data_IF_396627110558
#
_entry.id   IF_396627110558
#
_cell.length_a   1.000
_cell.length_b   1.000
_cell.length_c   1.000
_cell.angle_alpha   90.00
_cell.angle_beta   90.00
_cell.angle_gamma   90.00
#
_symmetry.space_group_name_H-M   'P 1'
#
loop_
_entity.id
_entity.type
_entity.pdbx_description
1 polymer ?
#
# COMPACT_ATOMS: atom_id res chain seq x y z
N UNK A 1 12.76 -15.81 3.84
CA UNK A 1 13.91 -16.02 2.93
C UNK A 1 13.25 -15.39 1.79
N UNK A 2 13.04 -14.11 1.30
CA UNK A 2 12.64 -13.36 0.16
C UNK A 2 13.26 -14.14 -0.77
N UNK A 3 13.00 -14.67 -1.96
CA UNK A 3 13.96 -14.90 -3.26
C UNK A 3 14.28 -13.81 -4.05
N UNK A 4 15.66 -14.10 -3.83
CA UNK A 4 16.17 -12.85 -4.12
C UNK A 4 16.67 -12.35 -5.66
N UNK A 5 15.26 -12.52 -6.35
CA UNK A 5 15.27 -12.46 -8.01
C UNK A 5 15.47 -11.37 -8.73
N UNK A 6 16.01 -10.59 -8.47
CA UNK A 6 16.71 -9.29 -9.18
C UNK A 6 17.99 -8.38 -8.81
N UNK A 7 18.91 -9.27 -9.11
CA UNK A 7 20.26 -9.44 -9.01
C UNK A 7 21.03 -8.17 -9.77
N UNK A 8 19.90 -8.26 -11.17
CA UNK A 8 20.65 -7.56 -12.69
C UNK A 8 20.71 -6.35 -12.13
N UNK A 9 19.96 -5.81 -11.68
CA UNK A 9 19.18 -4.52 -11.46
C UNK A 9 19.74 -3.95 -10.12
N UNK A 10 19.73 -4.43 -9.41
CA UNK A 10 20.59 -4.17 -8.00
C UNK A 10 19.58 -3.03 -7.32
N UNK A 11 18.13 -3.25 -7.25
CA UNK A 11 17.13 -2.42 -6.89
C UNK A 11 17.26 -1.87 -5.57
N UNK A 12 17.04 -0.69 -5.59
CA UNK A 12 17.23 0.13 -4.46
C UNK A 12 15.59 0.25 -4.22
N UNK A 13 15.36 0.32 -3.00
CA UNK A 13 13.72 0.39 -2.34
C UNK A 13 13.68 1.87 -1.94
N UNK A 14 12.97 2.98 -2.66
CA UNK A 14 12.88 4.26 -1.70
C UNK A 14 11.42 4.24 -1.89
N UNK A 15 10.48 4.55 -0.88
CA UNK A 15 9.49 4.24 -0.28
C UNK A 15 8.38 5.24 -1.28
N UNK A 16 7.04 5.58 -1.04
CA UNK A 16 6.04 6.22 -2.12
C UNK A 16 6.11 7.26 -1.46
N UNK A 17 6.53 8.57 -2.56
CA UNK A 17 6.02 9.80 -1.74
C UNK A 17 4.87 9.52 -1.35
N UNK A 18 4.33 10.47 -0.39
CA UNK A 18 3.13 10.80 0.22
C UNK A 18 1.65 11.71 -0.58
N UNK A 19 0.35 11.39 -0.42
CA UNK A 19 -0.41 11.54 -1.58
C UNK A 19 -0.92 13.10 -0.80
N UNK A 20 -0.52 14.71 -2.24
CA UNK A 20 -0.59 15.89 -1.58
C UNK A 20 -2.40 16.12 -1.11
N UNK A 21 -2.05 17.03 -0.47
CA UNK A 21 -3.76 17.52 -0.23
C UNK A 21 -4.80 16.60 0.59
N UNK A 22 -4.18 15.20 1.55
CA UNK A 22 -4.88 14.85 2.30
C UNK A 22 -5.36 15.69 3.31
N UNK A 23 -6.53 15.40 3.19
CA UNK A 23 -7.59 15.71 4.54
C UNK A 23 -7.89 14.85 5.11
N UNK A 24 -7.19 14.84 6.94
CA UNK A 24 -7.47 13.61 7.68
C UNK A 24 -8.94 13.57 7.81
N UNK A 25 -8.74 12.23 9.00
CA UNK A 25 -10.37 12.13 9.61
C UNK A 25 -10.46 13.28 10.73
N UNK A 26 -12.02 13.41 10.69
CA UNK A 26 -12.11 14.52 11.85
C UNK A 26 -11.82 13.37 13.32
N UNK A 27 -11.08 14.31 14.39
CA UNK A 27 -10.83 14.05 15.47
C UNK A 27 -12.26 13.63 16.42
N UNK A 28 -13.03 14.83 16.54
CA UNK A 28 -14.26 14.60 17.12
C UNK A 28 -14.90 13.32 17.04
N UNK A 29 -14.92 12.39 15.68
CA UNK A 29 -15.63 11.02 15.57
C UNK A 29 -14.88 10.19 16.23
N UNK A 30 -13.76 10.29 16.99
CA UNK A 30 -13.18 9.57 18.07
C UNK A 30 -12.88 8.05 17.65
N UNK A 31 -13.44 6.89 18.38
CA UNK A 31 -13.27 5.62 18.05
C UNK A 31 -14.32 5.32 17.08
N UNK A 32 -15.23 6.23 16.42
CA UNK A 32 -16.38 5.80 15.98
C UNK A 32 -16.06 4.80 14.36
N UNK A 33 -17.05 3.62 14.58
CA UNK A 33 -17.29 3.19 13.20
C UNK A 33 -18.61 3.10 12.46
N UNK A 34 -18.96 3.97 11.43
CA UNK A 34 -20.34 4.04 11.26
C UNK A 34 -19.99 4.02 9.54
N UNK A 35 -18.69 4.75 8.87
CA UNK A 35 -18.37 5.32 7.57
C UNK A 35 -17.29 4.28 7.08
N UNK A 36 -17.60 3.22 6.75
CA UNK A 36 -16.73 2.42 6.00
C UNK A 36 -16.70 2.09 4.30
N UNK A 37 -15.22 2.76 3.99
CA UNK A 37 -15.19 2.99 2.29
C UNK A 37 -14.35 2.31 2.08
N UNK A 38 -14.35 2.00 0.11
CA UNK A 38 -13.64 1.75 -0.26
C UNK A 38 -12.92 3.37 -1.37
N UNK A 39 -11.85 3.15 -1.68
CA UNK A 39 -11.51 4.24 -2.36
C UNK A 39 -10.83 3.95 -3.67
N UNK A 40 -11.37 4.43 -5.17
CA UNK A 40 -9.61 3.88 -5.67
C UNK A 40 -11.18 3.72 -7.39
N UNK A 41 -10.91 3.30 -8.08
CA UNK A 41 -11.40 3.30 -9.40
C UNK A 41 -12.80 1.94 -9.22
N UNK A 42 -13.86 1.81 -9.90
CA UNK A 42 -14.96 0.33 -9.67
C UNK A 42 -14.09 -0.89 -9.95
N UNK A 43 -13.26 -0.72 -11.01
CA UNK A 43 -12.39 -1.89 -11.52
C UNK A 43 -11.39 -2.51 -10.90
N UNK A 44 -11.09 -1.74 -9.87
CA UNK A 44 -10.16 -2.39 -8.64
C UNK A 44 -10.71 -2.39 -7.25
N UNK A 45 -11.94 -2.59 -7.17
CA UNK A 45 -12.99 -3.10 -6.11
C UNK A 45 -13.45 -4.56 -6.58
N UNK A 46 -13.30 -5.40 -5.65
CA UNK A 46 -13.39 -6.84 -5.91
C UNK A 46 -15.49 -7.32 -5.62
N UNK A 47 -15.68 -8.03 -6.70
CA UNK A 47 -17.48 -7.97 -7.05
C UNK A 47 -17.98 -8.31 -5.54
N UNK A 48 -17.66 -9.03 -4.46
CA UNK A 48 -18.10 -9.58 -3.32
C UNK A 48 -18.06 -8.22 -2.58
N UNK A 49 -17.00 -7.35 -2.44
CA UNK A 49 -17.77 -5.85 -1.61
C UNK A 49 -18.59 -5.08 -2.55
N UNK A 50 -19.44 -5.24 -3.51
CA UNK A 50 -20.52 -4.83 -4.01
C UNK A 50 -21.89 -5.29 -3.75
N UNK A 51 -21.70 -7.00 -3.25
CA UNK A 51 -22.59 -7.78 -3.09
C UNK A 51 -23.70 -7.16 -2.25
N UNK A 52 -24.64 -7.68 -2.11
CA UNK A 52 -26.01 -7.81 -1.19
C UNK A 52 -25.22 -8.43 0.45
N UNK A 53 -24.41 -9.26 0.70
CA UNK A 53 -24.00 -9.78 1.49
C UNK A 53 -23.51 -8.75 2.52
N UNK A 54 -22.41 -8.37 1.62
CA UNK A 54 -21.63 -7.05 2.30
C UNK A 54 -21.94 -5.78 3.00
N UNK A 55 -23.15 -5.78 2.11
CA UNK A 55 -23.72 -4.15 2.29
C UNK A 55 -24.78 -4.70 3.08
N UNK A 56 -25.44 -5.52 3.49
CA UNK A 56 -26.16 -5.74 4.77
C UNK A 56 -25.26 -5.81 5.67
N UNK A 57 -24.18 -7.17 5.87
CA UNK A 57 -24.07 -7.00 6.93
C UNK A 57 -22.93 -6.10 7.63
N UNK A 58 -22.88 -4.72 6.67
CA UNK A 58 -22.71 -3.62 7.07
C UNK A 58 -23.54 -2.85 7.80
N UNK A 59 -24.70 -3.05 7.49
CA UNK A 59 -25.91 -2.53 7.79
C UNK A 59 -26.25 -2.82 9.04
N UNK A 60 -26.31 -3.95 9.28
CA UNK A 60 -26.63 -4.45 10.72
C UNK A 60 -25.96 -5.00 11.73
N UNK A 61 -24.58 -4.10 11.04
CA UNK A 61 -23.34 -3.61 12.13
C UNK A 61 -23.94 -1.88 12.22
N UNK A 62 -24.56 -1.24 11.89
CA UNK A 62 -24.92 0.04 11.66
C UNK A 62 -24.15 0.63 11.18
N UNK A 63 -22.97 -0.01 10.38
CA UNK A 63 -22.29 0.77 9.39
C UNK A 63 -22.74 1.22 8.26
N UNK A 64 -22.64 2.43 7.30
CA UNK A 64 -22.61 2.67 5.91
C UNK A 64 -21.38 2.05 4.91
N UNK A 65 -21.73 1.79 3.80
CA UNK A 65 -20.75 1.19 2.57
C UNK A 65 -20.59 3.10 2.10
N UNK A 66 -19.47 2.96 1.85
CA UNK A 66 -19.08 4.03 0.81
C UNK A 66 -18.09 4.22 0.15
N UNK A 67 -18.35 3.34 -1.30
CA UNK A 67 -17.44 3.20 -2.31
C UNK A 67 -17.28 4.68 -2.71
N UNK A 68 -15.96 5.11 -2.44
CA UNK A 68 -15.46 6.74 -3.34
C UNK A 68 -14.84 6.26 -4.71
N UNK A 69 -15.39 6.72 -5.77
CA UNK A 69 -14.85 6.13 -7.25
C UNK A 69 -14.32 7.43 -7.58
N UNK A 70 -14.76 8.84 -7.41
CA UNK A 70 -14.73 10.07 -7.64
C UNK A 70 -13.03 10.54 -7.63
N UNK A 71 -11.83 10.78 -8.20
CA UNK A 71 -10.73 10.69 -8.37
C UNK A 71 -10.66 12.20 -7.43
N UNK A 72 -11.34 13.17 -7.24
CA UNK A 72 -11.28 14.70 -6.65
C UNK A 72 -11.72 13.97 -5.54
N UNK A 73 -11.99 13.08 -4.61
CA UNK A 73 -12.22 12.95 -3.40
C UNK A 73 -11.65 11.81 -3.04
N UNK A 74 -10.38 11.16 -3.35
CA UNK A 74 -9.33 10.20 -2.93
C UNK A 74 -8.88 10.49 -1.71
N UNK A 75 -8.45 12.04 -1.46
CA UNK A 75 -7.85 12.93 -0.63
C UNK A 75 -8.24 13.03 0.79
N UNK A 76 -9.88 13.23 0.73
CA UNK A 76 -10.60 13.59 1.90
C UNK A 76 -11.44 12.34 2.63
N UNK A 77 -10.60 12.44 3.73
CA UNK A 77 -10.95 11.05 4.93
C UNK A 77 -11.76 11.85 6.04
N UNK A 78 -12.45 13.29 5.86
CA UNK A 78 -12.79 13.66 7.03
C UNK A 78 -13.96 13.01 7.80
N UNK A 79 -14.74 12.05 7.23
CA UNK A 79 -16.10 11.28 7.38
C UNK A 79 -15.85 9.83 7.14
N UNK A 80 -14.81 9.42 6.99
CA UNK A 80 -14.38 7.82 6.77
C UNK A 80 -13.89 7.34 7.90
N UNK A 81 -14.24 6.34 8.37
CA UNK A 81 -13.99 5.53 9.84
C UNK A 81 -12.88 4.33 9.76
N UNK A 82 -13.11 3.82 8.54
CA UNK A 82 -12.09 2.45 8.06
C UNK A 82 -12.18 2.93 6.60
N UNK A 83 -10.91 1.81 5.77
CA UNK A 83 -10.70 1.81 4.07
C UNK A 83 -10.76 0.37 4.19
N UNK A 84 -11.38 -0.33 3.78
CA UNK A 84 -11.44 -1.65 2.97
C UNK A 84 -11.36 -1.63 1.49
N UNK A 85 -9.88 -2.26 1.51
CA UNK A 85 -9.72 -2.19 -0.15
C UNK A 85 -8.84 -3.45 -0.19
N UNK A 86 -9.66 -4.35 -1.78
CA UNK A 86 -9.46 -5.77 -1.57
C UNK A 86 -9.90 -5.63 -3.59
N UNK A 87 -9.03 -6.08 -4.07
CA UNK A 87 -9.05 -6.00 -5.30
C UNK A 87 -9.71 -7.38 -5.70
N UNK A 88 -9.33 -8.46 -6.00
CA UNK A 88 -9.74 -9.82 -5.59
C UNK A 88 -9.49 -10.72 -4.28
N UNK A 89 -10.12 -11.73 -4.32
CA UNK A 89 -9.71 -12.54 -2.80
C UNK A 89 -9.02 -13.98 -3.37
N UNK A 90 -8.80 -13.80 -4.45
CA UNK A 90 -7.97 -14.70 -5.57
C UNK A 90 -6.37 -15.06 -4.54
N UNK A 91 -6.05 -14.26 -3.77
CA UNK A 91 -4.67 -14.17 -2.97
C UNK A 91 -3.68 -13.89 -4.31
N UNK A 92 -4.15 -12.87 -5.57
CA UNK A 92 -2.89 -12.16 -6.16
C UNK A 92 -2.33 -11.24 -5.34
N UNK A 93 -0.37 -11.40 -5.79
CA UNK A 93 0.01 -10.42 -4.57
C UNK A 93 -0.09 -9.21 -5.04
N UNK A 94 -0.36 -8.70 -6.73
CA UNK A 94 -0.25 -7.26 -6.98
C UNK A 94 0.96 -6.39 -7.22
N UNK A 95 2.01 -7.26 -7.65
CA UNK A 95 3.41 -6.92 -7.50
C UNK A 95 3.57 -5.50 -8.08
N UNK A 96 3.01 -4.92 -8.52
CA UNK A 96 3.31 -3.53 -9.41
C UNK A 96 2.26 -2.53 -8.78
N UNK A 97 1.47 -2.55 -7.56
CA UNK A 97 0.27 -1.94 -7.15
C UNK A 97 1.47 -1.34 -6.10
N UNK A 98 1.79 0.10 -5.59
CA UNK A 98 2.24 0.60 -4.53
C UNK A 98 1.18 0.83 -3.34
N UNK A 99 1.56 1.22 -2.34
CA UNK A 99 0.89 0.80 -0.96
C UNK A 99 0.34 1.60 -0.68
N UNK A 100 0.10 2.86 -1.92
CA UNK A 100 -0.43 4.21 -1.10
C UNK A 100 -1.70 4.21 -0.46
N UNK A 101 -2.50 3.56 -0.62
CA UNK A 101 -3.58 3.08 0.10
C UNK A 101 -3.52 3.07 1.88
N UNK A 102 -2.69 2.66 2.22
CA UNK A 102 -2.09 1.88 3.40
C UNK A 102 -1.59 3.18 4.18
N UNK A 103 -0.70 3.81 3.25
CA UNK A 103 0.36 4.99 3.31
C UNK A 103 -0.67 6.11 3.49
N UNK A 104 -1.79 6.66 3.19
CA UNK A 104 -3.14 7.03 3.08
C UNK A 104 -3.95 7.15 4.31
N UNK A 105 -3.99 6.56 4.55
CA UNK A 105 -5.22 5.72 5.85
C UNK A 105 -4.25 6.12 7.38
N UNK A 106 -2.98 5.43 7.46
CA UNK A 106 -1.82 6.01 8.39
C UNK A 106 -1.97 7.16 8.77
N UNK A 107 -1.74 8.13 7.30
CA UNK A 107 -1.67 10.17 7.35
C UNK A 107 -2.90 10.63 7.48
N UNK A 108 -3.59 9.50 7.48
CA UNK A 108 -5.35 10.53 7.46
C UNK A 108 -6.13 10.19 9.05
N UNK A 109 -4.96 8.69 10.03
CA UNK A 109 -5.98 8.79 11.05
C UNK A 109 -6.96 7.37 10.73
N UNK A 110 -6.63 6.60 10.33
CA UNK A 110 -7.82 5.59 9.98
C UNK A 110 -7.35 4.16 9.94
N UNK A 111 -7.85 2.97 10.16
CA UNK A 111 -7.55 2.35 9.87
C UNK A 111 -7.88 1.53 8.55
N UNK A 112 -6.73 0.63 8.09
CA UNK A 112 -6.45 -0.45 6.64
C UNK A 112 -7.49 -1.47 7.19
N UNK A 113 -8.06 -2.04 6.34
CA UNK A 113 -8.44 -3.57 6.45
C UNK A 113 -8.47 -4.34 4.54
N UNK A 114 -6.85 -4.67 4.20
CA UNK A 114 -6.48 -4.55 2.67
C UNK A 114 -6.22 -7.01 3.10
N UNK A 115 -6.71 -7.22 1.45
CA UNK A 115 -5.75 -8.27 0.96
C UNK A 115 -4.51 -8.04 1.65
N UNK A 116 -3.80 -9.12 1.10
CA UNK A 116 -2.54 -9.06 1.52
C UNK A 116 -1.67 -8.89 0.22
N UNK A 117 -1.30 -8.03 -0.52
CA UNK A 117 -0.96 -7.31 -1.91
C UNK A 117 0.74 -7.24 -1.09
N UNK A 118 1.47 -7.45 -2.12
CA UNK A 118 2.90 -7.61 -2.18
C UNK A 118 3.20 -6.17 -1.27
N UNK A 119 3.08 -5.04 -2.02
CA UNK A 119 3.23 -3.72 -1.13
C UNK A 119 2.98 -3.23 0.07
N UNK A 120 1.30 -3.70 0.38
CA UNK A 120 1.22 -3.51 1.92
C UNK A 120 2.23 -4.68 3.27
N UNK A 121 2.05 -5.84 2.18
CA UNK A 121 3.11 -7.14 3.07
C UNK A 121 4.19 -6.55 3.34
N UNK A 122 5.08 -6.16 2.28
CA UNK A 122 6.20 -5.28 2.73
C UNK A 122 6.40 -3.74 3.15
N UNK A 123 5.71 -3.10 3.86
CA UNK A 123 5.39 -1.73 4.37
C UNK A 123 5.14 -2.50 5.73
N UNK A 124 4.75 -3.72 5.59
CA UNK A 124 3.89 -4.33 7.34
C UNK A 124 5.36 -4.74 8.22
N UNK A 125 5.19 -4.09 9.55
CA UNK A 125 6.35 -4.68 10.52
C UNK A 125 5.29 -5.10 12.25
N UNK A 126 4.38 -4.77 11.92
CA UNK A 126 2.89 -5.62 13.28
C UNK A 126 1.60 -5.65 12.69
N UNK A 127 1.08 -6.34 13.70
CA UNK A 127 -0.49 -6.27 13.38
C UNK A 127 -1.21 -4.99 13.48
N UNK A 128 -0.66 -4.45 14.02
CA UNK A 128 -1.48 -2.88 14.11
C UNK A 128 -1.11 -1.91 12.82
N UNK A 129 -0.09 -2.60 12.21
CA UNK A 129 -0.15 -1.64 10.96
C UNK A 129 -1.39 -1.59 9.76
N UNK A 130 -2.28 -2.76 9.93
CA UNK A 130 -3.56 -2.91 8.99
C UNK A 130 -3.73 -4.27 9.55
N UNK A 131 -5.19 -4.52 9.42
CA UNK A 131 -5.98 -5.67 9.17
C UNK A 131 -5.80 -6.55 8.19
N UNK A 132 -5.16 -7.73 7.82
CA UNK A 132 -5.42 -8.83 6.86
C UNK A 132 -6.11 -9.12 6.54
N UNK A 133 -7.31 -9.23 5.36
CA UNK A 133 -8.04 -10.55 4.87
C UNK A 133 -8.05 -10.87 4.08
N UNK A 134 -8.55 -12.04 3.78
CA UNK A 134 -8.88 -13.22 2.69
C UNK A 134 -9.73 -13.55 1.79
N UNK A 135 -11.03 -13.20 2.66
CA UNK A 135 -12.21 -13.36 2.46
C UNK A 135 -13.53 -12.28 2.71
N UNK A 136 -14.80 -12.41 2.52
CA UNK A 136 -15.36 -11.49 2.78
C UNK A 136 -15.81 -11.30 3.78
N UNK A 137 -16.04 -12.50 4.41
CA UNK A 137 -16.18 -13.00 5.80
C UNK A 137 -15.11 -12.28 6.60
N UNK A 138 -14.30 -12.98 6.73
CA UNK A 138 -12.91 -11.68 7.32
C UNK A 138 -12.94 -10.45 7.17
N UNK A 139 -13.52 -9.69 6.09
CA UNK A 139 -13.52 -8.46 5.61
C UNK A 139 -14.64 -7.95 6.78
N UNK A 140 -16.24 -8.84 6.71
CA UNK A 140 -17.26 -8.28 7.61
C UNK A 140 -16.64 -8.48 9.46
N UNK A 141 -15.70 -9.65 9.41
CA UNK A 141 -15.11 -9.68 10.95
C UNK A 141 -14.36 -8.94 11.13
N UNK A 142 -13.25 -8.30 9.96
CA UNK A 142 -12.35 -7.43 10.41
C UNK A 142 -13.56 -5.67 10.56
N UNK A 143 -14.23 -5.30 10.36
CA UNK A 143 -15.67 -4.26 10.79
C UNK A 143 -15.87 -4.52 11.95
N UNK A 144 -16.42 -5.84 12.53
CA UNK A 144 -17.18 -6.06 13.18
C UNK A 144 -16.20 -5.62 14.60
N UNK A 145 -14.98 -6.51 14.49
CA UNK A 145 -13.86 -6.16 15.19
C UNK A 145 -13.12 -4.65 16.23
N UNK A 146 -13.03 -3.98 15.05
CA UNK A 146 -13.15 -2.49 15.28
C UNK A 146 -13.94 -2.03 15.46
N UNK A 147 -15.14 -2.29 15.20
CA UNK A 147 -16.76 -1.35 15.69
C UNK A 147 -16.41 -1.92 17.76
N UNK A 148 -16.67 -2.76 17.71
CA UNK A 148 -16.81 -3.35 19.00
C UNK A 148 -15.54 -3.40 20.23
N UNK A 149 -14.11 -3.04 19.37
CA UNK A 149 -13.20 -3.18 20.52
C UNK A 149 -12.33 -1.51 19.93
N UNK A 150 -13.19 -0.50 20.79
CA UNK A 150 -12.17 1.02 20.58
C UNK A 150 -11.16 0.93 21.20
N UNK A 151 -10.08 0.35 22.14
CA UNK A 151 -9.17 0.49 22.32
C UNK A 151 -8.05 -0.42 21.59
N UNK A 152 -8.57 -1.32 20.95
CA UNK A 152 -7.77 -1.63 19.24
C UNK A 152 -7.77 -0.73 18.14
N UNK A 153 -9.02 0.17 18.23
CA UNK A 153 -9.70 0.82 17.25
C UNK A 153 -8.24 2.28 17.06
N UNK A 154 -8.25 2.64 18.80
CA UNK A 154 -7.05 3.80 18.93
C UNK A 154 -6.05 3.18 19.13
N UNK A 155 -5.10 1.98 19.29
CA UNK A 155 -4.17 1.62 19.13
C UNK A 155 -3.69 1.36 17.69
N UNK A 156 -4.21 1.09 16.55
CA UNK A 156 -3.88 0.90 14.86
C UNK A 156 -4.22 2.31 14.71
N UNK A 157 -5.11 3.55 15.12
CA UNK A 157 -4.89 5.04 15.25
C UNK A 157 -3.01 5.69 15.30
N UNK A 158 -2.75 5.22 16.77
CA UNK A 158 -1.77 5.40 17.22
C UNK A 158 -0.27 5.14 16.60
N UNK A 159 -0.59 3.90 16.34
CA UNK A 159 0.84 3.16 15.81
C UNK A 159 0.67 3.83 13.78
N UNK A 160 -0.33 3.59 13.37
CA UNK A 160 -0.73 4.11 12.39
C UNK A 160 0.15 5.81 11.91
N UNK A 161 -0.12 6.79 12.76
CA UNK A 161 0.45 7.90 13.15
C UNK A 161 2.01 7.83 13.27
N UNK A 162 2.63 6.55 14.21
CA UNK A 162 4.11 6.39 14.13
C UNK A 162 4.58 5.80 12.56
N UNK A 163 3.65 5.42 12.18
CA UNK A 163 4.00 4.37 11.19
C UNK A 163 4.29 5.66 9.70
N UNK A 164 3.74 6.45 9.85
CA UNK A 164 3.45 7.70 8.79
C UNK A 164 4.59 8.85 8.92
N UNK A 165 5.49 8.67 9.67
CA UNK A 165 6.44 9.62 10.19
C UNK A 165 7.45 9.09 9.57
N UNK A 166 8.03 7.62 9.03
CA UNK A 166 8.72 6.87 7.57
C UNK A 166 8.54 7.79 6.98
N UNK A 167 7.58 8.31 6.53
CA UNK A 167 7.07 8.39 5.53
C UNK A 167 6.29 9.85 4.60
N UNK A 168 7.59 10.95 5.93
CA UNK A 168 7.29 12.39 5.48
C UNK A 168 7.87 12.66 4.16
N UNK A 169 7.64 13.61 3.36
CA UNK A 169 8.20 14.36 2.12
C UNK A 169 10.02 14.61 2.73
N UNK A 170 9.85 14.99 3.93
CA UNK A 170 11.20 15.43 4.20
C UNK A 170 12.27 13.42 4.37
N UNK A 171 11.49 13.04 5.10
CA UNK A 171 12.11 11.39 5.09
C UNK A 171 12.48 10.47 3.90
N UNK A 172 11.53 10.83 2.87
CA UNK A 172 11.09 10.16 1.67
C UNK A 172 12.02 11.33 0.56
N UNK A 173 12.76 12.22 0.61
CA UNK A 173 13.67 13.51 0.20
C UNK A 173 14.98 12.45 0.57
N UNK A 174 15.28 12.38 1.80
CA UNK A 174 16.20 11.65 2.47
C UNK A 174 16.60 10.16 1.98
N UNK A 175 15.71 9.28 1.94
CA UNK A 175 16.02 8.10 1.04
C UNK A 175 16.68 8.18 -0.54
N UNK A 176 15.89 9.62 -1.27
CA UNK A 176 16.36 9.72 -2.53
C UNK A 176 17.87 10.35 -2.45
N UNK A 177 18.30 11.24 -1.45
CA UNK A 177 19.74 11.82 -1.40
C UNK A 177 20.73 10.90 -1.40
N UNK A 178 20.49 10.03 0.17
CA UNK A 178 20.82 8.90 0.43
C UNK A 178 21.24 8.16 -0.74
N UNK A 179 20.13 7.44 -1.63
CA UNK A 179 20.36 6.88 -2.70
C UNK A 179 21.37 7.27 -4.08
N UNK A 180 20.82 8.81 -4.22
CA UNK A 180 22.34 9.19 -5.41
C UNK A 180 23.89 9.55 -4.72
N UNK A 181 23.91 9.64 -3.73
CA UNK A 181 25.35 9.89 -3.10
C UNK A 181 25.65 8.68 -2.86
N UNK A 182 25.36 7.68 -2.26
CA UNK A 182 25.84 6.48 -1.85
C UNK A 182 25.95 5.06 -2.62
N UNK A 183 24.55 5.27 -3.66
CA UNK A 183 24.61 4.05 -4.79
C UNK A 183 24.46 4.72 -5.97
N UNK A 184 23.86 5.86 -6.61
CA UNK A 184 23.62 5.75 -8.31
C UNK A 184 24.46 6.80 -8.62
N UNK A 185 25.86 7.24 -8.00
CA UNK A 185 26.60 8.34 -8.55
C UNK A 185 28.01 7.99 -8.40
N UNK A 186 27.89 6.75 -7.17
CA UNK A 186 29.50 5.82 -7.43
C UNK A 186 29.22 4.66 -8.23
N UNK A 187 27.99 4.24 -8.33
CA UNK A 187 27.74 3.10 -9.53
C UNK A 187 28.04 3.83 -10.79
N UNK A 188 27.81 5.13 -10.99
CA UNK A 188 27.99 5.98 -12.29
C UNK A 188 29.40 6.06 -12.66
N UNK A 189 30.39 6.58 -11.70
CA UNK A 189 31.42 6.82 -11.75
C UNK A 189 32.42 6.08 -12.21
N UNK A 190 31.79 4.79 -11.09
CA UNK A 190 32.65 3.27 -11.66
C UNK A 190 32.54 3.03 -13.20
N UNK A 191 31.67 2.85 -13.68
CA UNK A 191 30.59 2.84 -14.73
C UNK A 191 31.60 3.46 -15.66
N UNK A 192 31.74 4.67 -15.78
CA UNK A 192 32.50 5.72 -16.30
C UNK A 192 34.22 5.61 -16.26
N UNK A 193 34.73 4.82 -15.56
CA UNK A 193 36.11 3.92 -15.98
C UNK A 193 36.14 2.79 -16.50
N UNK A 194 35.44 2.35 -16.98
CA UNK A 194 34.75 0.99 -17.83
C UNK A 194 35.56 1.20 -18.97
N UNK A 195 36.36 0.67 -19.74
CA UNK A 195 36.76 0.52 -21.48
C UNK A 195 35.94 0.43 -21.78
N UNK A 196 35.52 1.01 -23.39
CA UNK A 196 34.15 0.56 -24.23
C UNK A 196 34.25 -1.08 -24.39
N UNK A 197 34.45 -1.40 -24.30
CA UNK A 197 34.93 -3.35 -24.50
C UNK A 197 33.56 -3.89 -23.35
N UNK A 198 34.18 -3.26 -22.08
CA UNK A 198 33.21 -3.44 -20.87
C UNK A 198 32.38 -2.89 -20.66
N UNK A 199 32.10 -1.38 -20.95
CA UNK A 199 30.57 -0.95 -21.21
C UNK A 199 29.73 -2.41 -21.98
N UNK A 200 30.01 -2.15 -23.01
CA UNK A 200 29.43 -3.19 -24.36
C UNK A 200 29.20 -4.41 -23.44
N UNK A 201 29.80 -4.94 -22.96
CA UNK A 201 29.57 -6.24 -22.69
C UNK A 201 29.51 -6.57 -21.35
N UNK A 202 29.14 -5.57 -20.69
CA UNK A 202 27.86 -5.01 -19.56
C UNK A 202 26.42 -5.12 -20.30
N UNK A 203 26.71 -3.91 -20.74
CA UNK A 203 25.50 -3.58 -21.49
C UNK A 203 24.81 -5.02 -22.34
N UNK A 204 25.17 -5.97 -22.90
CA UNK A 204 24.81 -6.94 -23.32
C UNK A 204 24.32 -7.89 -22.50
N UNK A 205 25.00 -8.35 -21.45
CA UNK A 205 25.18 -8.83 -20.09
C UNK A 205 23.48 -8.60 -20.07
N UNK A 206 23.21 -7.25 -19.25
CA UNK A 206 22.08 -6.92 -18.59
C UNK A 206 20.97 -7.55 -19.73
N UNK A 207 20.94 -6.88 -21.00
CA UNK A 207 20.15 -6.75 -21.96
C UNK A 207 19.38 -8.17 -22.18
N UNK A 208 20.47 -8.87 -22.90
CA UNK A 208 19.36 -10.39 -22.89
C UNK A 208 19.56 -11.53 -21.69
N UNK A 209 19.91 -11.03 -19.98
CA UNK A 209 19.00 -11.15 -19.41
C UNK A 209 17.95 -10.56 -18.65
N UNK A 210 17.51 -9.53 -19.40
CA UNK A 210 15.88 -8.64 -19.16
C UNK A 210 15.27 -9.26 -19.83
N UNK A 211 15.61 -9.69 -21.49
CA UNK A 211 14.80 -10.68 -22.55
C UNK A 211 14.23 -11.77 -22.23
N UNK A 212 15.37 -12.60 -21.28
CA UNK A 212 15.11 -14.11 -21.28
C UNK A 212 14.27 -13.97 -19.87
N UNK A 213 14.19 -13.28 -18.83
CA UNK A 213 13.46 -12.95 -17.64
C UNK A 213 11.78 -12.44 -18.10
N UNK A 214 11.63 -11.55 -19.59
CA UNK A 214 10.54 -11.42 -19.51
C UNK A 214 10.31 -12.72 -20.43
N UNK A 215 10.49 -13.46 -21.25
CA UNK A 215 10.21 -14.60 -21.46
C UNK A 215 9.62 -16.03 -21.17
N UNK A 216 10.33 -15.95 -19.13
CA UNK A 216 10.14 -16.76 -18.71
C UNK A 216 8.86 -16.26 -17.82
N UNK A 217 8.51 -15.36 -17.70
CA UNK A 217 7.35 -14.54 -16.76
C UNK A 217 5.96 -14.41 -18.19
N UNK A 218 6.22 -14.77 -18.86
CA UNK A 218 5.75 -14.51 -20.38
C UNK A 218 4.42 -16.56 -20.46
N UNK A 219 5.26 -17.15 -19.86
CA UNK A 219 4.80 -18.57 -19.65
C UNK A 219 4.23 -18.68 -18.13
#
# INVERSE_FOLDING_TARGET
MINNKNFIWNPYYISHWPQPGLIPRDQNRGSLIENVAFMGTRSQLDEQLKSDKWIQALEELNCKWLPIFAPKKWNDYTNIDAVVAVRTFDGNPYKNKPASKLINCWRAGVPAILAPESSFMACRKSELDFLIIKSLDEAITAVKTLKNNPELYLKIIKNGFERSQELTPESVKQQWINFFNNFAFPAYDRWQSFSQFKKRKDYLRRYFKLKLTRLINRI
#
